data_IF_341713436526
#
_entry.id   IF_341713436526
#
_cell.length_a   1.000
_cell.length_b   1.000
_cell.length_c   1.000
_cell.angle_alpha   90.00
_cell.angle_beta   90.00
_cell.angle_gamma   90.00
#
_symmetry.space_group_name_H-M   'P 1'
#
loop_
_entity.id
_entity.type
_entity.pdbx_description
1 polymer ?
#
# COMPACT_ATOMS: atom_id res chain seq x y z
N UNK A 1 16.49 39.83 15.93
CA UNK A 1 17.99 39.33 17.06
C UNK A 1 17.93 38.17 17.81
N UNK A 2 16.94 38.43 19.14
CA UNK A 2 16.80 37.65 19.80
C UNK A 2 15.90 36.02 19.22
N UNK A 3 15.26 35.97 18.30
CA UNK A 3 14.27 35.05 17.60
C UNK A 3 15.52 34.17 16.47
N UNK A 4 16.38 34.76 15.98
CA UNK A 4 17.47 34.25 14.90
C UNK A 4 18.80 33.44 15.64
N UNK A 5 18.73 34.08 17.04
CA UNK A 5 20.13 33.33 17.84
C UNK A 5 19.42 31.81 18.70
N UNK A 6 17.99 31.77 18.55
CA UNK A 6 17.90 30.61 19.07
C UNK A 6 18.24 29.47 17.64
N UNK A 7 17.85 29.73 16.63
CA UNK A 7 18.24 28.69 15.69
C UNK A 7 17.55 27.38 15.36
N UNK A 8 16.49 27.28 16.19
CA UNK A 8 14.83 26.42 16.07
C UNK A 8 14.08 27.17 15.02
N UNK A 9 13.96 28.32 14.55
CA UNK A 9 12.54 29.21 14.31
C UNK A 9 11.36 28.20 13.86
N UNK A 10 11.49 27.28 13.01
CA UNK A 10 10.32 26.27 12.89
C UNK A 10 9.48 25.83 14.10
N UNK A 11 10.09 25.61 15.63
CA UNK A 11 9.87 24.68 16.53
C UNK A 11 8.83 25.80 17.60
N UNK A 12 9.50 27.35 17.09
CA UNK A 12 9.11 28.63 17.31
C UNK A 12 7.93 28.86 16.91
N UNK A 13 7.99 28.95 15.51
CA UNK A 13 6.27 29.26 15.06
C UNK A 13 5.34 27.99 15.02
N UNK A 14 5.92 26.66 15.07
CA UNK A 14 4.51 25.88 15.08
C UNK A 14 4.12 26.18 17.21
N UNK A 15 4.97 26.48 18.26
CA UNK A 15 4.53 26.47 19.43
C UNK A 15 3.70 27.83 19.08
N UNK A 16 3.58 28.99 18.66
CA UNK A 16 2.84 29.90 18.47
C UNK A 16 1.90 29.88 17.95
N UNK A 17 1.63 28.68 16.88
CA UNK A 17 0.51 28.30 15.88
C UNK A 17 -0.30 27.80 16.88
N UNK A 18 -0.42 26.81 17.51
CA UNK A 18 -0.50 26.07 18.73
C UNK A 18 -1.48 26.00 19.70
N UNK A 19 -0.20 27.94 20.00
CA UNK A 19 -0.65 28.68 21.28
C UNK A 19 -1.33 29.88 20.95
N UNK A 20 -1.81 30.28 20.04
CA UNK A 20 -2.47 31.63 20.09
C UNK A 20 -3.50 31.42 19.57
N UNK A 21 -4.47 30.79 19.50
CA UNK A 21 -6.16 30.31 19.52
C UNK A 21 -6.41 30.15 20.73
N UNK A 22 -5.66 29.34 21.21
CA UNK A 22 -6.09 29.39 22.78
C UNK A 22 -5.75 30.36 23.77
N UNK A 23 -5.06 31.67 23.29
CA UNK A 23 -4.75 32.45 24.20
C UNK A 23 -5.97 33.53 24.19
N UNK A 24 -6.05 34.04 25.43
CA UNK A 24 -7.49 35.26 25.16
C UNK A 24 -6.37 37.04 24.77
N UNK A 25 -7.19 37.48 23.86
CA UNK A 25 -6.91 38.90 23.43
C UNK A 25 -8.05 39.22 22.61
N UNK A 26 -7.67 40.75 22.95
CA UNK A 26 -8.99 41.86 22.08
C UNK A 26 -8.55 41.81 20.91
N UNK A 27 -9.69 41.62 20.02
CA UNK A 27 -9.73 41.05 18.70
C UNK A 27 -11.45 41.14 18.72
N UNK A 28 -11.89 42.54 17.78
CA UNK A 28 -13.54 42.66 17.68
C UNK A 28 -14.53 41.67 16.62
N UNK A 29 -13.44 41.78 15.13
CA UNK A 29 -13.48 41.10 14.12
C UNK A 29 -12.71 40.13 12.91
N UNK A 30 -11.90 39.31 13.99
CA UNK A 30 -10.66 38.51 14.01
C UNK A 30 -10.12 38.91 13.10
N UNK A 31 -9.50 40.33 12.87
CA UNK A 31 -8.63 40.88 12.03
C UNK A 31 -7.36 40.96 12.61
N UNK A 32 -7.10 40.49 13.89
CA UNK A 32 -5.36 40.18 14.14
C UNK A 32 -5.42 38.69 13.83
N UNK A 33 -5.87 37.90 13.71
CA UNK A 33 -6.52 35.97 13.23
C UNK A 33 -6.12 36.16 11.61
N UNK A 34 -6.40 36.89 11.32
CA UNK A 34 -6.56 37.07 9.65
C UNK A 34 -5.48 37.67 9.37
N UNK A 35 -5.03 38.42 9.70
CA UNK A 35 -3.33 39.21 9.35
C UNK A 35 -2.55 38.37 9.80
N UNK A 36 -2.39 37.50 10.88
CA UNK A 36 -1.85 36.30 11.43
C UNK A 36 -1.14 35.90 10.31
N UNK A 37 -2.74 34.92 9.71
CA UNK A 37 -2.97 34.16 8.72
C UNK A 37 -1.94 34.61 7.46
N UNK A 38 -2.06 35.78 7.17
CA UNK A 38 -1.38 36.05 6.28
C UNK A 38 0.37 35.64 6.69
N UNK A 39 0.75 36.40 7.77
CA UNK A 39 1.97 35.74 7.68
C UNK A 39 2.49 34.51 7.76
N UNK A 40 1.70 33.70 8.49
CA UNK A 40 2.26 32.24 8.72
C UNK A 40 1.74 31.65 6.65
N UNK A 41 0.72 32.12 5.92
CA UNK A 41 0.61 31.89 4.63
C UNK A 41 2.61 32.20 3.57
N UNK A 42 2.59 33.04 4.07
CA UNK A 42 4.00 33.59 3.61
C UNK A 42 4.98 33.26 4.32
N UNK A 43 4.95 32.95 5.59
CA UNK A 43 5.69 31.58 5.88
C UNK A 43 6.35 30.54 5.08
N UNK A 44 4.84 29.69 4.56
CA UNK A 44 4.62 28.27 4.48
C UNK A 44 5.26 28.02 3.03
N UNK A 45 4.99 29.81 2.24
CA UNK A 45 5.51 30.10 0.93
C UNK A 45 7.05 29.94 1.10
N UNK A 46 7.59 30.18 2.03
CA UNK A 46 8.85 30.51 1.94
C UNK A 46 9.65 29.44 2.52
N UNK A 47 9.13 28.69 2.95
CA UNK A 47 9.52 27.03 3.78
C UNK A 47 9.18 26.11 2.20
N UNK A 48 8.18 26.18 1.81
CA UNK A 48 8.20 25.46 -0.09
C UNK A 48 9.27 25.62 -0.90
N UNK A 49 9.80 27.02 -0.81
CA UNK A 49 10.73 27.76 -1.94
C UNK A 49 12.13 27.19 -0.93
N UNK A 50 12.28 27.49 0.01
CA UNK A 50 13.28 27.12 0.37
C UNK A 50 13.81 25.83 0.39
N UNK A 51 13.16 24.26 0.85
CA UNK A 51 13.19 23.24 1.29
C UNK A 51 12.96 22.29 -0.92
N UNK A 52 12.15 23.08 -0.90
CA UNK A 52 11.97 22.73 -2.66
C UNK A 52 12.75 23.27 -3.65
N UNK A 53 13.03 24.38 -3.51
CA UNK A 53 13.86 24.78 -4.30
C UNK A 53 15.55 25.19 -4.19
N UNK A 54 15.68 24.93 -2.97
CA UNK A 54 16.99 25.09 -2.18
C UNK A 54 17.80 26.72 -2.31
N UNK A 55 16.73 27.72 -1.93
CA UNK A 55 17.14 29.38 -1.95
C UNK A 55 16.90 29.45 -0.66
N UNK A 56 18.54 29.15 -0.51
CA UNK A 56 18.77 29.08 1.12
C UNK A 56 19.05 30.69 1.53
N UNK A 57 18.89 32.05 0.92
CA UNK A 57 19.50 33.17 0.48
C UNK A 57 17.84 33.89 1.25
N UNK A 58 17.00 32.83 1.40
CA UNK A 58 15.85 33.20 2.03
C UNK A 58 15.00 33.26 4.07
N UNK A 59 16.17 32.30 3.92
CA UNK A 59 16.49 32.06 5.22
C UNK A 59 16.28 32.86 6.54
N UNK A 60 17.03 34.47 5.72
CA UNK A 60 17.01 35.67 6.69
C UNK A 60 15.29 36.15 7.17
N UNK A 61 14.27 35.88 6.00
CA UNK A 61 13.10 36.08 6.19
C UNK A 61 12.45 35.55 7.28
N UNK A 62 12.88 33.90 7.52
CA UNK A 62 11.91 33.22 8.21
C UNK A 62 11.51 33.78 9.93
N UNK A 63 12.63 34.49 10.83
CA UNK A 63 12.19 35.05 11.94
C UNK A 63 10.92 36.25 11.80
N UNK A 64 10.55 36.84 10.62
CA UNK A 64 9.52 37.73 10.76
C UNK A 64 8.65 37.65 10.96
N UNK A 65 7.89 36.17 10.69
CA UNK A 65 6.29 36.02 11.12
C UNK A 65 6.08 35.86 12.56
N UNK A 66 7.52 35.09 12.71
CA UNK A 66 7.59 34.58 14.67
C UNK A 66 7.34 36.38 14.97
N UNK A 67 8.04 37.28 15.14
CA UNK A 67 7.76 38.52 15.62
C UNK A 67 6.76 39.28 15.70
N UNK A 68 5.76 38.80 14.57
CA UNK A 68 4.19 39.74 14.37
C UNK A 68 3.40 39.28 15.00
N UNK A 69 3.92 37.48 16.05
CA UNK A 69 2.68 37.20 17.06
C UNK A 69 3.25 38.03 17.84
N UNK A 70 4.16 38.61 18.30
CA UNK A 70 4.52 39.28 19.63
C UNK A 70 3.58 41.02 18.93
N UNK A 71 3.77 41.27 17.72
CA UNK A 71 2.70 42.61 17.48
C UNK A 71 1.35 42.78 17.55
N UNK A 72 1.01 41.16 17.55
CA UNK A 72 -0.38 41.06 17.28
C UNK A 72 -1.30 40.76 18.42
N UNK A 73 -0.12 39.90 19.25
CA UNK A 73 -0.96 39.24 20.70
C UNK A 73 -0.52 39.64 21.88
N UNK A 74 0.80 40.44 22.06
CA UNK A 74 1.29 40.93 22.95
C UNK A 74 -0.04 42.10 23.80
N UNK A 75 -0.46 40.84 24.83
CA UNK A 75 -1.25 42.21 25.59
C UNK A 75 -0.90 42.04 27.13
N UNK A 76 -1.56 42.84 27.77
CA UNK A 76 -1.10 43.32 29.43
C UNK A 76 -1.67 42.40 30.30
N UNK A 77 -2.96 41.39 29.74
CA UNK A 77 -3.22 40.45 30.61
C UNK A 77 -2.47 38.91 30.57
N UNK A 78 -1.95 38.88 31.59
CA UNK A 78 -1.09 37.59 32.29
C UNK A 78 -2.13 36.97 31.67
N UNK A 79 -1.41 35.86 31.41
CA UNK A 79 -2.55 34.33 31.26
C UNK A 79 -1.36 33.70 31.49
N UNK A 80 -2.25 32.72 32.26
CA UNK A 80 -1.55 31.03 32.48
C UNK A 80 -1.57 30.13 31.55
N UNK A 81 -1.10 30.21 30.29
CA UNK A 81 -0.83 29.29 29.30
C UNK A 81 0.57 28.81 29.16
N UNK A 82 0.64 27.89 30.00
CA UNK A 82 1.89 26.84 29.57
C UNK A 82 2.00 26.24 28.21
N UNK A 83 3.46 27.20 28.14
CA UNK A 83 4.19 26.73 26.53
C UNK A 83 3.93 25.21 26.69
N UNK A 84 3.39 24.58 25.60
CA UNK A 84 3.73 23.26 25.62
C UNK A 84 4.43 22.81 24.10
N UNK A 85 5.30 21.73 24.43
CA UNK A 85 6.01 21.54 23.04
C UNK A 85 5.31 21.29 21.59
N UNK A 86 5.41 22.28 20.52
CA UNK A 86 4.64 21.77 19.44
C UNK A 86 3.93 20.06 19.06
N UNK A 87 3.10 19.94 19.23
CA UNK A 87 3.11 18.23 18.80
C UNK A 87 1.85 17.88 17.66
N UNK A 88 0.99 18.85 17.66
CA UNK A 88 -0.04 19.41 16.91
C UNK A 88 0.33 18.77 15.10
N UNK A 89 1.17 19.43 14.58
CA UNK A 89 2.12 19.17 12.86
C UNK A 89 2.51 17.33 12.84
N UNK A 90 3.55 17.36 13.89
CA UNK A 90 3.83 16.13 13.79
C UNK A 90 3.20 14.71 14.50
N UNK A 91 1.86 15.04 14.89
CA UNK A 91 0.64 14.00 15.13
C UNK A 91 0.24 14.00 13.65
N UNK A 92 -0.35 14.93 13.12
CA UNK A 92 -1.25 15.00 11.84
C UNK A 92 -0.47 14.11 11.06
N UNK A 93 1.06 14.56 10.54
CA UNK A 93 1.84 13.82 9.66
C UNK A 93 1.93 12.56 10.38
N UNK A 94 2.01 11.83 11.49
CA UNK A 94 2.17 10.44 11.85
C UNK A 94 0.90 9.95 11.86
N UNK A 95 -0.30 10.02 11.70
CA UNK A 95 -1.43 10.19 11.56
C UNK A 95 -1.56 9.54 10.54
N UNK A 96 -1.22 11.12 9.66
CA UNK A 96 -1.45 10.90 7.96
C UNK A 96 -0.47 9.58 7.06
N UNK A 97 0.73 9.29 8.04
CA UNK A 97 1.28 8.33 7.17
C UNK A 97 0.98 7.14 7.82
N UNK A 98 0.19 7.11 8.91
CA UNK A 98 -0.11 5.72 8.92
C UNK A 98 -1.40 5.45 8.36
N UNK A 99 -2.26 6.42 8.17
CA UNK A 99 -3.38 6.18 7.03
C UNK A 99 -3.03 5.39 5.68
N UNK A 100 -2.26 6.39 5.09
CA UNK A 100 -1.28 5.78 3.62
C UNK A 100 -0.72 4.98 4.25
N UNK A 101 0.35 3.98 4.63
CA UNK A 101 0.39 3.13 5.20
C UNK A 101 -0.83 1.90 4.96
N UNK A 102 -1.78 2.22 5.57
CA UNK A 102 -2.69 1.34 6.06
C UNK A 102 -3.38 0.78 4.16
N UNK A 103 -3.41 2.14 3.12
CA UNK A 103 -4.38 2.10 2.43
C UNK A 103 -3.13 1.39 1.40
N UNK A 104 -2.21 1.12 1.48
CA UNK A 104 -0.99 0.72 0.95
C UNK A 104 -1.38 -0.97 0.81
N UNK A 105 -1.07 -1.37 2.27
CA UNK A 105 -1.42 -2.85 2.82
C UNK A 105 -2.76 -3.01 2.66
N UNK A 106 -3.68 -2.67 2.65
CA UNK A 106 -5.44 -2.61 1.72
C UNK A 106 -4.87 -3.10 0.55
N UNK A 107 -4.43 -2.21 -0.30
CA UNK A 107 -4.12 -2.65 -2.02
C UNK A 107 -3.31 -3.62 -2.10
N UNK A 108 -2.00 -4.01 -1.11
CA UNK A 108 -1.19 -5.48 -1.56
C UNK A 108 -2.21 -6.50 -1.30
N UNK A 109 -3.41 -6.23 -0.65
CA UNK A 109 -4.46 -7.73 -0.29
C UNK A 109 -4.97 -7.80 -1.51
N UNK A 110 -5.36 -6.83 -2.39
CA UNK A 110 -6.57 -7.08 -3.43
C UNK A 110 -6.27 -7.66 -4.45
N UNK A 111 -6.62 -8.31 -5.15
CA UNK A 111 -6.35 -9.00 -6.82
C UNK A 111 -5.90 -7.68 -7.65
N UNK A 112 -4.91 -8.08 -8.30
CA UNK A 112 -4.56 -7.25 -9.11
C UNK A 112 -5.91 -6.93 -10.26
N UNK A 113 -6.67 -7.80 -10.56
CA UNK A 113 -7.93 -7.03 -11.53
C UNK A 113 -8.82 -5.94 -11.58
N UNK A 114 -9.07 -6.13 -10.02
CA UNK A 114 -9.93 -5.14 -9.48
C UNK A 114 -8.98 -3.85 -8.75
N UNK A 115 -7.58 -3.90 -8.39
CA UNK A 115 -6.86 -3.02 -8.14
C UNK A 115 -6.75 -1.86 -9.21
N UNK A 116 -6.71 -2.32 -10.42
CA UNK A 116 -6.80 -1.20 -11.51
C UNK A 116 -7.59 0.23 -11.50
N UNK A 117 -8.62 -0.26 -10.71
CA UNK A 117 -10.13 0.74 -10.93
C UNK A 117 -9.67 1.48 -9.81
N UNK A 118 -8.80 1.19 -8.55
CA UNK A 118 -9.25 1.94 -7.58
C UNK A 118 -8.33 3.02 -7.18
N UNK A 119 -8.42 4.05 -6.87
CA UNK A 119 -7.40 5.55 -6.44
C UNK A 119 -7.30 5.21 -4.90
N UNK A 120 -6.49 5.98 -4.49
CA UNK A 120 -6.54 6.38 -3.11
C UNK A 120 -7.62 6.90 -2.55
N UNK A 121 -7.79 7.71 -3.44
CA UNK A 121 -9.11 8.53 -2.55
C UNK A 121 -10.92 8.19 -2.81
N UNK A 122 -10.85 7.33 -3.87
CA UNK A 122 -12.02 6.40 -4.12
C UNK A 122 -12.19 5.25 -3.08
N UNK A 123 -11.00 5.18 -2.74
CA UNK A 123 -10.82 3.88 -1.63
C UNK A 123 -11.63 4.22 -0.49
N UNK A 124 -10.77 5.40 -0.19
CA UNK A 124 -11.36 5.71 1.53
C UNK A 124 -12.35 6.88 1.64
N UNK A 125 -13.35 7.50 0.72
CA UNK A 125 -14.50 8.05 0.61
C UNK A 125 -15.51 6.72 -0.04
N UNK A 126 -15.06 6.09 -1.15
CA UNK A 126 -16.31 5.30 -1.54
C UNK A 126 -16.39 3.81 -0.87
N UNK A 127 -15.11 2.98 -0.93
CA UNK A 127 -14.79 1.70 -1.38
C UNK A 127 -14.77 0.95 0.38
N UNK A 128 -14.30 1.61 1.09
CA UNK A 128 -14.04 0.99 3.14
C UNK A 128 -15.37 1.91 3.60
N UNK A 129 -15.88 2.82 3.73
CA UNK A 129 -17.19 2.87 4.29
C UNK A 129 -18.44 1.45 3.74
N UNK A 130 -18.38 1.74 2.14
CA UNK A 130 -19.10 0.33 1.80
C UNK A 130 -19.02 -0.89 2.13
N UNK A 131 -17.43 -0.81 1.91
CA UNK A 131 -17.20 -2.96 2.27
C UNK A 131 -17.49 -2.93 3.74
N UNK A 132 -17.53 -1.93 4.71
CA UNK A 132 -17.33 -1.79 5.78
C UNK A 132 -19.12 -2.29 6.19
N UNK A 133 -20.26 -1.34 5.92
CA UNK A 133 -21.36 -2.31 5.58
C UNK A 133 -21.67 -3.63 4.77
N UNK A 134 -21.22 -4.18 4.13
CA UNK A 134 -21.16 -5.41 3.48
C UNK A 134 -20.56 -6.05 4.72
N UNK A 135 -19.52 -6.59 4.92
CA UNK A 135 -18.63 -7.21 6.20
C UNK A 135 -19.62 -7.62 7.29
N UNK A 136 -20.85 -6.78 7.42
CA UNK A 136 -21.71 -6.69 8.76
C UNK A 136 -23.13 -7.49 8.62
N UNK A 137 -23.00 -8.35 8.07
CA UNK A 137 -24.45 -9.24 7.91
C UNK A 137 -24.95 -9.11 8.86
N UNK A 138 -26.15 -9.22 9.31
CA UNK A 138 -26.92 -9.79 10.40
C UNK A 138 -27.46 -10.84 10.32
N UNK A 139 -26.57 -11.99 10.98
CA UNK A 139 -26.81 -13.24 10.96
C UNK A 139 -27.12 -13.40 12.54
N UNK A 140 -28.35 -14.37 12.66
CA UNK A 140 -28.95 -13.98 14.23
C UNK A 140 -28.33 -15.44 14.65
N UNK A 141 -27.86 -16.86 13.71
CA UNK A 141 -27.63 -17.60 14.28
C UNK A 141 -26.02 -18.07 14.34
N UNK A 142 -25.45 -18.49 15.29
CA UNK A 142 -23.72 -18.73 15.14
C UNK A 142 -23.35 -20.21 14.74
N UNK A 143 -24.58 -20.93 14.70
CA UNK A 143 -24.27 -22.48 14.29
C UNK A 143 -24.78 -22.72 13.00
N UNK A 144 -23.75 -23.13 12.04
CA UNK A 144 -23.60 -24.01 10.55
C UNK A 144 -24.77 -24.86 10.56
N UNK A 145 -25.30 -25.94 11.37
CA UNK A 145 -26.52 -26.15 11.37
C UNK A 145 -27.69 -25.84 11.51
N UNK A 146 -28.21 -24.62 11.95
CA UNK A 146 -29.47 -23.96 12.31
C UNK A 146 -29.13 -23.25 10.73
N UNK A 147 -28.58 -22.75 9.82
CA UNK A 147 -28.75 -21.72 8.89
C UNK A 147 -30.28 -22.06 8.18
N UNK A 148 -30.53 -21.19 7.94
CA UNK A 148 -31.70 -20.84 6.49
C UNK A 148 -30.37 -21.03 5.27
N UNK A 149 -31.21 -21.78 4.31
CA UNK A 149 -30.46 -21.46 2.83
C UNK A 149 -29.98 -20.29 2.71
N UNK A 150 -30.50 -19.15 2.96
CA UNK A 150 -30.72 -17.89 2.48
C UNK A 150 -29.31 -17.49 3.26
N UNK A 151 -29.16 -17.70 4.73
CA UNK A 151 -28.41 -17.28 5.24
C UNK A 151 -26.85 -17.43 5.05
N UNK A 152 -26.95 -19.53 4.29
CA UNK A 152 -25.98 -19.87 3.82
C UNK A 152 -25.25 -19.06 3.01
N UNK A 153 -26.04 -18.89 1.55
CA UNK A 153 -25.50 -17.73 0.34
C UNK A 153 -25.35 -16.99 1.01
N UNK A 154 -25.45 -15.89 1.70
CA UNK A 154 -25.19 -14.72 1.90
C UNK A 154 -23.92 -14.77 2.82
N UNK A 155 -23.41 -15.78 3.22
CA UNK A 155 -21.93 -16.32 4.12
C UNK A 155 -21.07 -16.39 2.97
N UNK A 156 -21.46 -17.05 2.02
CA UNK A 156 -20.48 -17.42 0.80
C UNK A 156 -20.17 -16.16 0.16
N UNK A 157 -21.48 -15.17 0.09
CA UNK A 157 -21.03 -14.48 -0.84
C UNK A 157 -19.79 -13.10 0.07
N UNK A 158 -20.48 -13.15 1.61
CA UNK A 158 -19.59 -12.58 2.46
C UNK A 158 -17.58 -12.90 2.65
N UNK A 159 -17.61 -14.22 2.28
CA UNK A 159 -16.43 -15.03 2.37
C UNK A 159 -15.97 -14.87 1.36
N UNK A 160 -16.44 -14.69 -0.21
CA UNK A 160 -15.77 -14.30 -1.38
C UNK A 160 -15.24 -13.19 -1.48
N UNK A 161 -16.46 -12.24 -1.19
CA UNK A 161 -15.69 -10.58 -0.99
C UNK A 161 -14.82 -10.08 0.00
N UNK A 162 -14.62 -10.63 1.11
CA UNK A 162 -13.32 -11.02 1.64
C UNK A 162 -12.44 -11.21 1.67
N UNK A 163 -12.57 -12.23 0.82
CA UNK A 163 -11.04 -12.43 0.27
C UNK A 163 -10.68 -11.79 -1.08
N UNK A 164 -11.50 -11.49 -1.87
CA UNK A 164 -11.62 -10.83 -3.01
C UNK A 164 -10.78 -9.47 -2.48
N UNK A 165 -11.10 -8.76 -1.50
CA UNK A 165 -10.22 -7.33 -0.98
C UNK A 165 -9.15 -8.09 0.03
N UNK A 166 -8.66 -9.05 0.27
CA UNK A 166 -7.55 -9.58 1.14
C UNK A 166 -7.96 -9.33 2.54
N UNK A 167 -9.19 -9.31 3.38
CA UNK A 167 -9.63 -8.88 4.27
C UNK A 167 -9.58 -10.80 5.08
N UNK A 168 -9.56 -10.45 6.67
CA UNK A 168 -9.18 -11.87 7.06
C UNK A 168 -9.47 -11.24 9.06
N UNK A 169 -10.30 -11.77 9.69
CA UNK A 169 -10.11 -11.69 11.51
C UNK A 169 -9.00 -12.16 11.76
N UNK A 170 -8.47 -11.67 12.56
CA UNK A 170 -7.17 -12.14 13.78
C UNK A 170 -7.56 -11.81 15.25
N UNK A 171 -7.24 -12.97 15.89
CA UNK A 171 -7.43 -12.98 17.56
C UNK A 171 -6.03 -12.19 17.81
N UNK A 172 -6.32 -11.03 18.26
CA UNK A 172 -5.44 -10.55 18.77
C UNK A 172 -5.63 -10.65 20.66
N UNK A 173 -4.88 -11.11 21.29
CA UNK A 173 -5.05 -10.85 23.30
C UNK A 173 -4.63 -9.21 23.12
N UNK A 174 -5.81 -8.66 23.96
CA UNK A 174 -5.53 -7.34 24.33
C UNK A 174 -4.58 -7.64 25.77
N UNK A 175 -4.03 -6.33 26.04
CA UNK A 175 -2.81 -6.09 27.31
C UNK A 175 -4.37 -6.97 28.82
N UNK A 176 -5.49 -6.61 28.71
CA UNK A 176 -6.26 -7.21 29.52
C UNK A 176 -6.77 -8.86 29.62
N UNK A 177 -5.94 -9.80 28.68
CA UNK A 177 -6.30 -10.82 28.58
C UNK A 177 -7.61 -11.24 27.80
N UNK A 178 -7.97 -10.08 27.10
CA UNK A 178 -9.19 -10.16 26.58
C UNK A 178 -9.06 -10.62 24.99
N UNK A 179 -9.68 -11.76 24.39
CA UNK A 179 -9.42 -12.24 22.61
C UNK A 179 -10.24 -11.16 22.17
N UNK A 180 -10.36 -9.87 21.15
CA UNK A 180 -10.67 -9.41 20.36
C UNK A 180 -10.03 -9.68 18.61
N UNK A 181 -11.22 -10.07 18.24
CA UNK A 181 -10.93 -10.28 16.65
C UNK A 181 -11.15 -8.96 15.82
N UNK A 182 -9.66 -8.85 15.86
CA UNK A 182 -9.63 -7.58 14.68
C UNK A 182 -9.98 -7.60 13.01
N UNK A 183 -9.71 -6.92 12.68
CA UNK A 183 -9.42 -7.13 11.34
C UNK A 183 -8.29 -6.59 10.36
N UNK A 184 -7.80 -7.63 9.70
CA UNK A 184 -6.34 -7.76 9.20
C UNK A 184 -6.44 -7.56 7.44
N UNK A 185 -6.11 -6.78 7.09
CA UNK A 185 -5.86 -5.05 7.38
C UNK A 185 -7.17 -4.06 8.35
N UNK A 186 -6.90 -3.59 9.61
CA UNK A 186 -7.32 -2.64 10.28
C UNK A 186 -7.91 -1.60 9.37
N UNK A 187 -8.21 -1.66 8.23
CA UNK A 187 -9.59 -1.29 7.61
C UNK A 187 -9.99 -0.19 8.09
N UNK A 188 -10.72 -0.80 9.26
CA UNK A 188 -11.32 0.06 10.05
C UNK A 188 -11.29 1.37 10.70
N UNK A 189 -9.96 1.45 10.82
CA UNK A 189 -9.25 2.77 11.37
C UNK A 189 -9.28 4.04 10.47
N UNK A 190 -9.62 3.75 8.92
CA UNK A 190 -9.65 4.62 8.11
C UNK A 190 -10.88 5.54 8.43
N UNK A 191 -11.94 4.68 8.81
CA UNK A 191 -13.48 4.92 9.38
C UNK A 191 -13.35 5.99 10.63
N UNK A 192 -12.27 6.37 11.63
CA UNK A 192 -12.34 6.50 12.61
C UNK A 192 -12.04 8.18 11.86
N UNK A 193 -13.23 9.09 11.59
CA UNK A 193 -12.97 10.54 11.39
C UNK A 193 -13.18 11.48 13.01
N UNK A 194 -11.91 11.87 13.95
CA UNK A 194 -12.37 12.07 14.85
C UNK A 194 -13.72 13.52 14.74
N UNK A 195 -13.97 13.52 14.15
CA UNK A 195 -15.75 14.37 14.52
C UNK A 195 -16.80 13.61 14.78
N UNK A 196 -16.78 12.22 14.01
CA UNK A 196 -17.61 11.21 13.96
C UNK A 196 -17.09 9.55 14.13
N UNK A 197 -16.97 9.38 15.17
CA UNK A 197 -16.67 7.34 15.69
C UNK A 197 -18.20 6.52 15.04
N UNK A 198 -17.74 6.21 13.89
CA UNK A 198 -19.19 5.41 13.65
C UNK A 198 -19.22 4.30 14.64
N UNK A 199 -20.77 4.24 14.86
CA UNK A 199 -21.22 3.41 15.94
C UNK A 199 -20.92 2.34 15.41
N UNK A 200 -20.20 1.21 16.01
CA UNK A 200 -19.25 -0.52 15.43
C UNK A 200 -19.91 -0.89 14.16
N UNK A 201 -19.14 -0.73 13.56
CA UNK A 201 -20.15 -1.00 12.04
C UNK A 201 -20.06 -2.87 12.04
N UNK A 202 -19.15 -2.97 12.48
CA UNK A 202 -18.67 -4.69 12.73
C UNK A 202 -19.32 -5.27 13.55
N UNK A 203 -19.63 -6.79 13.11
CA UNK A 203 -20.79 -8.10 13.64
C UNK A 203 -20.17 -7.37 15.33
N UNK A 204 -20.96 -7.71 16.51
CA UNK A 204 -20.78 -7.46 17.69
C UNK A 204 -20.78 -8.63 18.17
N UNK A 205 -20.57 -9.65 17.33
CA UNK A 205 -20.96 -11.20 18.17
C UNK A 205 -19.22 -11.60 17.69
N UNK A 206 -18.03 -12.06 18.69
CA UNK A 206 -16.84 -12.47 18.56
C UNK A 206 -17.09 -14.00 17.74
N UNK A 207 -18.34 -14.95 18.07
CA UNK A 207 -18.12 -15.82 17.82
C UNK A 207 -18.31 -15.81 15.81
N UNK A 208 -19.11 -14.89 15.16
CA UNK A 208 -19.49 -14.93 13.98
C UNK A 208 -17.89 -14.41 13.37
N UNK A 209 -17.55 -13.61 13.60
CA UNK A 209 -16.32 -13.39 13.27
C UNK A 209 -15.15 -14.16 13.56
N UNK A 210 -15.31 -15.47 14.55
CA UNK A 210 -14.61 -16.48 14.43
C UNK A 210 -14.82 -17.64 13.58
N UNK A 211 -16.62 -17.78 13.38
CA UNK A 211 -16.85 -18.55 12.45
C UNK A 211 -15.96 -18.14 10.47
N UNK A 212 -16.32 -16.78 10.36
CA UNK A 212 -16.05 -16.31 8.67
C UNK A 212 -14.41 -16.29 8.92
N UNK A 213 -13.46 -16.43 10.03
CA UNK A 213 -12.08 -16.84 10.07
C UNK A 213 -12.07 -17.98 9.43
N UNK A 214 -12.68 -19.00 9.84
CA UNK A 214 -12.36 -20.20 10.04
C UNK A 214 -13.13 -20.63 8.26
N UNK A 215 -13.93 -19.69 8.04
CA UNK A 215 -14.69 -19.99 6.50
C UNK A 215 -13.75 -19.08 5.71
N UNK A 216 -13.16 -18.42 5.76
CA UNK A 216 -12.21 -17.70 4.52
C UNK A 216 -10.94 -18.76 4.84
N UNK A 217 -10.06 -19.20 5.99
CA UNK A 217 -9.18 -20.27 5.50
C UNK A 217 -9.52 -21.09 5.10
N UNK A 218 -10.63 -22.22 5.27
CA UNK A 218 -11.14 -23.47 4.41
C UNK A 218 -11.38 -22.84 2.92
N UNK A 219 -12.33 -22.33 2.80
CA UNK A 219 -11.73 -21.48 1.15
C UNK A 219 -10.58 -21.00 0.71
N UNK A 220 -9.88 -20.28 1.44
CA UNK A 220 -8.13 -20.37 0.56
C UNK A 220 -7.46 -21.61 0.13
N UNK A 221 -7.93 -22.94 1.13
CA UNK A 221 -6.96 -23.96 1.37
C UNK A 221 -7.81 -24.71 0.07
N UNK A 222 -8.98 -24.84 -0.44
CA UNK A 222 -10.07 -25.32 -1.07
C UNK A 222 -9.29 -24.68 -2.40
N UNK A 223 -9.38 -23.45 -2.47
CA UNK A 223 -8.61 -22.60 -3.93
C UNK A 223 -7.48 -23.45 -4.12
N UNK A 224 -6.27 -22.91 -3.51
CA UNK A 224 -5.05 -24.12 -3.37
C UNK A 224 -4.92 -25.11 -3.89
N UNK A 225 -5.88 -25.98 -3.40
CA UNK A 225 -5.55 -27.60 -3.65
C UNK A 225 -6.53 -27.57 -5.23
N UNK A 226 -7.37 -26.97 -5.83
CA UNK A 226 -8.31 -26.40 -6.88
C UNK A 226 -6.94 -26.21 -8.30
N UNK A 227 -5.81 -25.30 -7.91
CA UNK A 227 -5.19 -24.52 -8.49
C UNK A 227 -3.64 -25.60 -8.30
N UNK A 228 -3.77 -26.46 -7.60
CA UNK A 228 -2.71 -27.62 -7.44
C UNK A 228 -3.15 -28.69 -8.60
N UNK A 229 -4.04 -29.19 -8.31
CA UNK A 229 -4.86 -30.06 -9.24
C UNK A 229 -4.85 -29.77 -10.55
N UNK A 230 -5.48 -28.72 -11.14
CA UNK A 230 -5.56 -27.95 -12.45
C UNK A 230 -3.86 -28.07 -12.87
N UNK A 231 -2.60 -27.75 -12.33
CA UNK A 231 -1.36 -27.68 -12.32
C UNK A 231 -1.02 -29.32 -12.94
N UNK A 232 -1.29 -30.24 -12.01
CA UNK A 232 -1.03 -31.73 -12.33
C UNK A 232 -1.43 -31.99 -13.50
N UNK A 233 -2.65 -31.42 -13.58
CA UNK A 233 -4.03 -32.09 -14.94
C UNK A 233 -3.27 -31.68 -16.39
N UNK A 234 -2.58 -30.32 -15.75
CA UNK A 234 -1.23 -29.63 -17.26
C UNK A 234 -0.62 -30.59 -17.25
N UNK A 235 0.33 -30.80 -15.96
CA UNK A 235 1.53 -30.93 -16.83
C UNK A 235 1.34 -32.81 -16.90
N UNK A 236 0.55 -33.53 -16.22
CA UNK A 236 0.32 -35.06 -16.96
C UNK A 236 -0.63 -34.82 -18.45
N UNK A 237 -1.20 -33.58 -19.10
CA UNK A 237 -1.36 -34.11 -20.65
C UNK A 237 -0.23 -33.49 -21.08
N UNK A 238 0.76 -32.67 -20.98
CA UNK A 238 2.18 -32.48 -21.17
C UNK A 238 3.15 -33.57 -21.55
N UNK A 239 2.56 -34.24 -20.43
CA UNK A 239 4.31 -36.20 -20.53
C UNK A 239 2.45 -36.76 -21.47
N UNK A 240 1.38 -36.80 -21.81
CA UNK A 240 0.84 -37.85 -22.68
C UNK A 240 1.16 -36.98 -23.83
N UNK A 241 1.19 -35.62 -24.60
CA UNK A 241 1.60 -35.25 -25.69
C UNK A 241 2.63 -35.62 -26.31
N UNK A 242 3.99 -35.99 -25.01
CA UNK A 242 5.44 -35.73 -25.01
C UNK A 242 5.51 -37.70 -25.77
N UNK A 243 4.88 -38.44 -25.39
CA UNK A 243 4.90 -39.46 -25.37
C UNK A 243 4.11 -40.26 -27.14
N UNK A 244 3.15 -39.51 -27.33
CA UNK A 244 2.18 -39.71 -28.66
C UNK A 244 3.32 -39.11 -29.83
N UNK A 245 4.21 -38.22 -29.63
CA UNK A 245 5.20 -37.86 -31.13
C UNK A 245 6.41 -38.60 -31.11
N UNK A 246 6.39 -40.05 -30.83
CA UNK A 246 7.48 -40.70 -31.50
C UNK A 246 7.29 -40.70 -32.91
N UNK A 247 8.30 -39.84 -33.72
CA UNK A 247 8.36 -39.57 -35.41
C UNK A 247 8.63 -40.69 -35.90
N UNK A 248 8.60 -41.30 -37.20
CA UNK A 248 8.47 -42.71 -37.56
C UNK A 248 9.74 -42.45 -38.35
N UNK A 249 10.83 -43.09 -37.36
CA UNK A 249 12.35 -42.89 -38.24
C UNK A 249 12.23 -43.14 -39.61
N UNK A 250 12.28 -42.64 -40.78
CA UNK A 250 12.52 -42.64 -42.46
C UNK A 250 14.26 -43.09 -41.71
N UNK A 251 14.66 -44.21 -42.20
CA UNK A 251 15.77 -45.32 -42.55
C UNK A 251 16.93 -44.03 -43.09
N UNK A 252 17.55 -43.55 -42.10
CA UNK A 252 18.88 -42.97 -42.82
C UNK A 252 20.12 -43.71 -43.36
N UNK A 253 19.99 -43.29 -44.53
CA UNK A 253 20.60 -44.04 -45.43
C UNK A 253 22.05 -43.96 -45.11
N UNK A 254 23.21 -45.16 -45.10
CA UNK A 254 24.60 -45.12 -44.34
C UNK A 254 25.38 -44.68 -45.37
N UNK A 255 26.19 -43.66 -44.86
CA UNK A 255 27.45 -43.01 -46.14
C UNK A 255 28.17 -44.76 -46.38
N UNK A 256 28.24 -44.54 -47.59
CA UNK A 256 29.24 -45.96 -48.46
C UNK A 256 30.43 -45.01 -48.62
N UNK A 257 31.46 -45.40 -48.86
CA UNK A 257 32.86 -45.00 -49.64
C UNK A 257 32.58 -45.37 -50.75
N UNK A 258 33.61 -45.13 -51.62
CA UNK A 258 33.75 -44.77 -53.06
C UNK A 258 33.37 -46.74 -53.44
N UNK A 259 34.12 -47.34 -52.31
CA UNK A 259 34.24 -48.81 -53.14
C UNK A 259 32.67 -49.46 -52.34
N UNK A 260 31.66 -48.84 -51.95
CA UNK A 260 30.55 -49.37 -51.39
C UNK A 260 30.90 -50.27 -49.95
N UNK A 261 31.88 -49.52 -49.06
CA UNK A 261 31.34 -49.95 -47.37
C UNK A 261 31.27 -49.01 -46.53
N UNK A 262 30.32 -49.12 -45.98
CA UNK A 262 30.05 -48.32 -45.00
C UNK A 262 31.17 -47.48 -43.77
N UNK A 263 31.43 -46.43 -44.04
CA UNK A 263 32.32 -45.83 -42.64
C UNK A 263 31.76 -45.93 -41.83
N UNK A 264 32.44 -46.51 -40.80
CA UNK A 264 32.45 -46.36 -38.66
C UNK A 264 33.15 -45.78 -38.41
N UNK A 265 32.45 -44.46 -38.29
CA UNK A 265 33.26 -43.05 -36.45
C UNK A 265 32.86 -43.54 -35.42
N UNK A 266 33.90 -43.91 -35.31
CA UNK A 266 34.27 -44.18 -33.72
C UNK A 266 34.10 -43.17 -32.82
N UNK A 267 33.00 -42.52 -31.84
CA UNK A 267 32.93 -41.73 -31.11
C UNK A 267 33.50 -41.86 -29.88
N UNK A 268 34.39 -41.00 -29.15
CA UNK A 268 35.09 -41.01 -27.75
C UNK A 268 33.86 -40.97 -26.90
N UNK A 269 34.22 -42.05 -25.80
CA UNK A 269 33.59 -42.23 -24.84
C UNK A 269 33.79 -40.81 -24.10
N UNK A 270 32.81 -40.03 -23.76
CA UNK A 270 32.50 -39.12 -22.28
C UNK A 270 31.12 -39.46 -22.00
N UNK A 271 31.05 -40.17 -21.06
CA UNK A 271 29.80 -40.49 -19.68
C UNK A 271 29.47 -39.39 -19.14
N UNK A 272 28.79 -38.14 -19.41
CA UNK A 272 28.35 -37.36 -18.47
C UNK A 272 26.63 -37.77 -18.06
N UNK A 273 26.24 -37.65 -16.70
CA UNK A 273 24.74 -37.72 -16.29
C UNK A 273 23.84 -36.26 -16.97
N UNK A 274 22.92 -36.69 -17.69
CA UNK A 274 21.68 -35.63 -17.86
C UNK A 274 21.21 -34.97 -16.64
N UNK A 275 21.50 -34.13 -16.35
CA UNK A 275 20.29 -33.76 -15.26
C UNK A 275 19.48 -32.90 -16.27
N UNK A 276 17.75 -33.38 -15.65
CA UNK A 276 17.02 -33.01 -16.43
C UNK A 276 16.98 -31.03 -16.42
N UNK A 277 16.93 -29.99 -17.70
CA UNK A 277 16.92 -29.24 -17.72
C UNK A 277 15.88 -28.60 -16.76
N UNK A 278 15.75 -27.88 -16.26
CA UNK A 278 14.73 -26.29 -15.84
C UNK A 278 14.42 -25.96 -16.82
N UNK A 279 13.54 -25.64 -17.53
CA UNK A 279 12.50 -24.45 -18.55
C UNK A 279 13.18 -23.56 -18.42
N UNK A 280 14.47 -22.61 -19.16
CA UNK A 280 14.62 -21.62 -18.80
C UNK A 280 13.57 -20.35 -19.54
N UNK A 281 13.33 -19.42 -18.93
CA UNK A 281 12.35 -18.27 -19.28
C UNK A 281 13.31 -17.53 -21.27
N UNK A 282 12.21 -17.80 -22.13
CA UNK A 282 12.70 -17.29 -23.49
C UNK A 282 12.86 -16.17 -23.61
N UNK A 283 14.07 -15.46 -22.78
CA UNK A 283 14.87 -13.73 -22.32
C UNK A 283 16.01 -14.36 -22.93
N UNK A 284 16.39 -14.00 -24.11
CA UNK A 284 17.96 -14.22 -24.54
C UNK A 284 18.37 -12.63 -24.24
N UNK A 285 19.47 -12.48 -23.53
CA UNK A 285 20.41 -11.57 -23.45
C UNK A 285 21.28 -11.24 -24.15
N UNK A 286 21.64 -10.45 -24.80
CA UNK A 286 22.94 -10.54 -25.98
C UNK A 286 23.54 -9.91 -25.07
N UNK A 287 24.55 -9.92 -24.99
CA UNK A 287 25.92 -8.79 -24.43
C UNK A 287 26.54 -8.22 -25.56
N UNK A 288 26.72 -6.94 -25.38
CA UNK A 288 27.30 -5.94 -26.06
C UNK A 288 28.54 -5.93 -25.45
N UNK A 289 30.00 -6.29 -25.77
CA UNK A 289 30.84 -5.46 -25.07
C UNK A 289 31.51 -4.23 -25.64
N UNK A 290 30.74 -3.23 -24.85
CA UNK A 290 31.09 -1.89 -25.57
C UNK A 290 30.58 -0.79 -24.86
N UNK A 291 30.74 0.60 -24.70
CA UNK A 291 30.48 1.62 -24.45
C UNK A 291 29.76 2.39 -25.52
N UNK A 292 28.21 2.93 -26.01
CA UNK A 292 27.80 3.39 -26.79
C UNK A 292 28.11 4.53 -26.70
N UNK A 293 29.25 5.39 -27.63
CA UNK A 293 29.23 7.28 -26.87
C UNK A 293 28.31 7.96 -27.98
N UNK A 294 27.12 7.88 -27.94
CA UNK A 294 26.18 8.78 -28.46
C UNK A 294 26.69 10.04 -29.00
N UNK A 295 26.85 10.65 -29.64
CA UNK A 295 26.81 12.22 -30.07
C UNK A 295 25.87 13.09 -29.77
N UNK A 296 25.84 14.19 -29.31
CA UNK A 296 24.62 14.57 -28.98
C UNK A 296 24.18 15.18 -30.34
N UNK A 297 23.12 14.85 -30.63
CA UNK A 297 21.80 15.81 -31.38
C UNK A 297 21.09 16.45 -30.94
N UNK A 298 20.56 18.14 -31.62
CA UNK A 298 19.92 18.89 -31.53
C UNK A 298 18.81 18.23 -31.97
N UNK A 299 17.34 18.37 -30.68
CA UNK A 299 16.05 17.83 -30.60
C UNK A 299 15.18 18.96 -30.68
N UNK A 300 14.61 18.73 -31.57
CA UNK A 300 13.47 19.72 -31.53
C UNK A 300 11.81 19.53 -30.55
N UNK A 301 11.34 20.26 -29.51
CA UNK A 301 10.47 20.35 -28.96
C UNK A 301 9.36 19.74 -29.03
N UNK A 302 8.87 19.39 -30.31
CA UNK A 302 7.92 18.31 -31.09
C UNK A 302 8.34 16.92 -30.91
N UNK A 303 9.55 16.43 -30.32
CA UNK A 303 10.25 15.29 -30.23
C UNK A 303 10.03 14.90 -28.68
N UNK A 304 9.58 15.58 -27.95
CA UNK A 304 8.83 15.61 -26.65
C UNK A 304 7.77 15.10 -26.30
N UNK A 305 6.98 15.39 -26.92
CA UNK A 305 5.50 15.29 -26.95
C UNK A 305 4.91 14.16 -27.57
#
# INVERSE_FOLDING_TARGET
>A
ETVSANGEIDKILQGCYESYPLMRFHDVAMEKCCQMNEWLDFYDQLNIRINGHQEYSLYKYLPYPVVNFHRFFAGTTAQEHRVEYPRADYQLYSSRKTFENLIDMFLAGIKPEKRRFLNRDIISTELIPHLMYIISPDLKKVNKTLFTQEEKDTLAKLVHTMIDYGLTYVSQKTNEGQVLLKLEPPIEQVLYFGLSKPKSLLPRQHELRQLIASEIQQEIIITRERLAMTKQKKETLKKTVQVIAKPKILTKKVAVDYFNRPIIEEEPNTSRMEVDAIPQPVVRYIYHEGSSNAVKKPMKVKDFF
#
